data_IF_099574662477
#
_entry.id   IF_099574662477
#
_cell.length_a   1.000
_cell.length_b   1.000
_cell.length_c   1.000
_cell.angle_alpha   90.00
_cell.angle_beta   90.00
_cell.angle_gamma   90.00
#
_symmetry.space_group_name_H-M   'P 1'
#
loop_
_entity.id
_entity.type
_entity.pdbx_description
1 polymer ?
#
# COMPACT_ATOMS: atom_id res chain seq x y z
N UNK A 1 -10.50 -13.21 -3.54
CA UNK A 1 -11.78 -12.06 -2.66
C UNK A 1 -11.42 -11.19 -1.55
N UNK A 2 -9.66 -10.85 -1.50
CA UNK A 2 -9.82 -10.26 -0.26
C UNK A 2 -9.74 -8.95 -1.42
N UNK A 3 -8.87 -8.42 -2.93
CA UNK A 3 -8.48 -7.45 -3.09
C UNK A 3 -10.14 -6.77 -3.53
N UNK A 4 -10.90 -7.55 -3.65
CA UNK A 4 -12.39 -7.27 -4.70
C UNK A 4 -13.13 -6.63 -3.51
N UNK A 5 -12.56 -7.25 -2.04
CA UNK A 5 -13.76 -6.55 -0.89
C UNK A 5 -12.34 -4.92 -0.55
N UNK A 6 -11.42 -4.66 -0.62
CA UNK A 6 -10.73 -4.07 -0.10
C UNK A 6 -11.13 -2.92 -1.23
N UNK A 7 -11.36 -2.89 -2.69
CA UNK A 7 -11.97 -2.06 -4.06
C UNK A 7 -12.96 -1.37 -3.62
N UNK A 8 -13.96 -2.62 -2.87
CA UNK A 8 -15.67 -1.68 -2.94
C UNK A 8 -15.30 -1.20 -1.18
N UNK A 9 -14.36 -1.40 -0.40
CA UNK A 9 -14.53 -0.75 0.81
C UNK A 9 -13.46 0.51 0.97
N UNK A 10 -13.37 0.83 -0.20
CA UNK A 10 -12.22 1.91 -0.41
C UNK A 10 -11.19 1.93 0.52
N UNK A 11 -10.59 0.79 0.63
CA UNK A 11 -9.28 0.72 1.16
C UNK A 11 -7.92 0.61 -0.02
N UNK A 12 -7.24 1.61 0.36
CA UNK A 12 -6.23 1.96 -0.46
C UNK A 12 -4.42 1.04 -0.64
N UNK A 13 -4.30 0.71 0.75
CA UNK A 13 -3.33 -0.40 0.88
C UNK A 13 -3.89 -1.95 1.58
N UNK A 14 -3.57 -2.82 0.97
CA UNK A 14 -3.40 -4.62 1.28
C UNK A 14 -2.24 -4.99 0.82
N UNK A 15 -1.91 -5.51 2.67
CA UNK A 15 -0.90 -6.14 3.25
C UNK A 15 -0.75 -7.64 2.92
N UNK A 16 -0.18 -7.94 1.93
CA UNK A 16 0.06 -9.60 1.95
C UNK A 16 1.40 -10.10 2.57
N UNK A 17 0.81 -11.15 3.80
CA UNK A 17 1.80 -11.53 4.79
C UNK A 17 2.17 -13.19 4.40
N UNK A 18 2.51 -13.71 3.73
CA UNK A 18 2.44 -15.33 3.31
C UNK A 18 3.90 -15.52 4.15
N UNK A 19 4.38 -17.01 4.01
CA UNK A 19 5.33 -17.90 4.72
C UNK A 19 6.50 -17.32 3.93
N UNK A 20 6.80 -16.49 2.72
CA UNK A 20 7.77 -16.25 2.23
C UNK A 20 8.24 -15.30 2.38
N UNK A 21 7.16 -13.97 3.07
CA UNK A 21 7.80 -12.68 3.18
C UNK A 21 8.20 -12.76 4.86
N UNK A 22 7.48 -13.72 5.28
CA UNK A 22 7.68 -14.01 7.36
C UNK A 22 9.39 -14.47 6.85
N UNK A 23 9.42 -15.32 6.42
CA UNK A 23 11.35 -15.43 5.77
C UNK A 23 11.92 -14.79 5.49
N UNK A 24 11.55 -13.95 4.61
CA UNK A 24 12.53 -12.64 3.97
C UNK A 24 12.27 -11.17 5.03
N UNK A 25 11.57 -11.36 5.98
CA UNK A 25 11.50 -9.77 6.84
C UNK A 25 10.56 -8.92 6.44
N UNK A 26 9.56 -9.34 5.26
CA UNK A 26 9.26 -8.10 4.03
C UNK A 26 8.04 -8.24 4.25
N UNK A 27 7.02 -7.58 3.70
CA UNK A 27 6.09 -7.00 3.60
C UNK A 27 5.10 -7.40 2.26
N UNK A 28 4.26 -7.77 1.49
CA UNK A 28 3.60 -7.01 0.47
C UNK A 28 3.07 -6.28 0.19
N UNK A 29 2.84 -5.31 -0.34
CA UNK A 29 2.36 -3.89 -0.28
C UNK A 29 1.47 -3.87 -1.36
N UNK A 30 -0.40 -3.67 -1.78
CA UNK A 30 -0.67 -3.70 -2.97
C UNK A 30 -1.18 -2.21 -2.99
N UNK A 31 -1.03 -1.01 -3.14
CA UNK A 31 -1.68 -0.01 -3.89
C UNK A 31 -2.64 0.30 -4.81
N UNK A 32 -3.68 0.18 -4.31
CA UNK A 32 -5.52 -0.20 -5.05
C UNK A 32 -5.66 0.77 -6.11
N UNK A 33 -5.79 2.08 -5.53
CA UNK A 33 -6.23 3.05 -6.66
C UNK A 33 -5.00 3.39 -7.65
N UNK A 34 -3.69 2.85 -7.62
CA UNK A 34 -2.32 2.79 -8.62
C UNK A 34 -2.10 1.86 -9.22
N UNK A 35 -3.17 0.47 -8.69
CA UNK A 35 -2.69 -0.55 -9.21
C UNK A 35 -1.44 -1.54 -9.19
N UNK A 36 -0.54 -0.87 -8.33
CA UNK A 36 1.06 -0.93 -7.54
C UNK A 36 1.04 -1.82 -7.17
N UNK A 37 2.05 -2.94 -7.27
CA UNK A 37 2.44 -3.99 -5.97
C UNK A 37 3.79 -3.89 -5.94
N UNK A 38 4.04 -3.96 -4.47
CA UNK A 38 5.79 -3.52 -4.19
C UNK A 38 6.06 -4.54 -2.71
N UNK A 39 7.29 -4.76 -2.38
CA UNK A 39 7.71 -5.34 -1.89
C UNK A 39 8.13 -4.37 -0.68
N UNK A 40 8.11 -4.32 0.84
CA UNK A 40 8.94 -3.19 1.89
C UNK A 40 9.65 -4.20 3.16
N UNK A 41 9.93 -3.88 3.48
CA UNK A 41 11.11 -4.53 4.71
C UNK A 41 10.06 -4.05 5.72
N UNK A 42 9.69 -5.29 6.50
CA UNK A 42 8.77 -4.76 7.86
C UNK A 42 8.82 -3.60 8.66
N UNK A 43 10.00 -3.37 9.14
CA UNK A 43 10.54 -2.31 9.60
C UNK A 43 10.79 -1.04 9.27
N UNK A 44 10.39 -0.77 7.84
CA UNK A 44 10.04 0.12 7.28
C UNK A 44 8.56 0.57 6.80
N UNK A 45 8.10 -0.74 6.93
CA UNK A 45 6.35 -0.59 6.68
C UNK A 45 5.56 1.14 6.77
N UNK A 46 5.82 0.98 8.37
CA UNK A 46 4.90 2.17 8.98
C UNK A 46 5.42 3.72 7.89
N UNK A 47 6.44 3.43 7.66
CA UNK A 47 6.92 4.82 7.17
C UNK A 47 6.68 4.83 6.14
N UNK A 48 7.05 4.09 5.27
CA UNK A 48 6.51 3.75 3.94
C UNK A 48 5.24 4.54 3.65
N UNK A 49 4.49 3.55 4.00
CA UNK A 49 3.36 3.79 3.67
C UNK A 49 2.69 5.27 4.21
N UNK A 50 3.56 5.85 5.73
CA UNK A 50 3.14 7.09 5.84
C UNK A 50 4.00 8.56 4.83
N UNK A 51 4.71 7.86 4.20
CA UNK A 51 4.89 8.74 3.38
C UNK A 51 4.44 9.10 1.86
N UNK A 52 3.51 8.40 1.69
CA UNK A 52 2.44 7.62 0.35
C UNK A 52 1.23 8.41 0.97
N UNK A 53 0.87 8.07 2.09
CA UNK A 53 -0.21 8.37 2.75
C UNK A 53 -0.13 10.51 2.39
N UNK A 54 1.31 10.71 3.04
CA UNK A 54 1.39 12.43 2.75
C UNK A 54 1.40 13.24 2.04
N UNK A 55 2.11 12.65 0.71
CA UNK A 55 2.34 12.90 -0.18
C UNK A 55 1.18 13.00 -1.39
N UNK A 56 -0.27 11.81 -0.82
CA UNK A 56 -1.43 12.92 -0.88
C UNK A 56 -2.27 13.59 -0.75
N UNK A 57 -2.15 13.78 0.69
CA UNK A 57 -2.54 14.97 1.31
C UNK A 57 -2.02 16.23 1.09
N UNK A 58 -0.98 15.90 0.75
CA UNK A 58 0.58 17.28 0.08
C UNK A 58 -0.37 17.64 -1.36
N UNK A 59 -0.15 17.01 -1.92
CA UNK A 59 -1.01 17.21 -3.32
C UNK A 59 -2.06 18.03 -3.35
N UNK A 60 -1.71 18.89 -3.97
CA UNK A 60 -3.33 20.22 -4.22
C UNK A 60 -4.05 19.15 -5.12
N UNK A 61 -4.97 19.58 -4.39
CA UNK A 61 -6.62 18.72 -5.46
C UNK A 61 -6.97 18.96 -6.47
N UNK A 62 -5.86 19.74 -7.41
CA UNK A 62 -6.25 20.86 -8.62
C UNK A 62 -5.29 20.56 -9.44
N UNK A 63 -4.39 19.83 -9.49
CA UNK A 63 -3.82 19.35 -10.97
C UNK A 63 -4.26 17.75 -11.69
N UNK A 64 -5.01 17.38 -11.33
CA UNK A 64 -5.11 16.64 -12.56
C UNK A 64 -6.25 16.86 -13.38
N UNK A 65 -5.48 17.30 -14.64
CA UNK A 65 -6.27 18.03 -15.17
C UNK A 65 -6.33 17.45 -16.76
#
# INVERSE_FOLDING_TARGET
KQFQYASKAGIRFVLVLGEDEMAKNTVSVKDMPRELQYEVPRAELAKTLRVEIEQLAAMPKGLAS
#
